data_IF_337615694771
#
_entry.id   IF_337615694771
#
_cell.length_a   1.000
_cell.length_b   1.000
_cell.length_c   1.000
_cell.angle_alpha   90.00
_cell.angle_beta   90.00
_cell.angle_gamma   90.00
#
_symmetry.space_group_name_H-M   'P 1'
#
loop_
_entity.id
_entity.type
_entity.pdbx_description
1 polymer ?
#
# COMPACT_ATOMS: atom_id res chain seq x y z
N UNK A 1 -4.61 65.89 -40.42
CA UNK A 1 -4.99 65.40 -38.90
C UNK A 1 -5.81 64.26 -39.39
N UNK A 2 -4.89 62.96 -38.86
CA UNK A 2 -3.55 62.31 -38.64
C UNK A 2 -3.92 61.05 -38.94
N UNK A 3 -2.42 60.36 -38.76
CA UNK A 3 -2.24 59.11 -39.42
C UNK A 3 -2.91 57.71 -38.74
N UNK A 4 -3.36 56.77 -39.84
CA UNK A 4 -3.27 55.67 -38.95
C UNK A 4 -2.26 54.58 -38.64
N UNK A 5 -1.92 54.59 -37.43
CA UNK A 5 -1.18 53.71 -36.56
C UNK A 5 -1.48 52.88 -35.79
N UNK A 6 -1.01 51.28 -36.16
CA UNK A 6 -1.52 50.30 -35.86
C UNK A 6 -0.73 50.05 -34.07
N UNK A 7 -1.81 48.30 -33.80
CA UNK A 7 -0.39 47.70 -32.67
C UNK A 7 -1.25 46.10 -32.97
N UNK A 8 -0.47 45.48 -33.48
CA UNK A 8 -1.17 43.62 -33.58
C UNK A 8 -0.51 43.28 -32.18
N UNK A 9 -1.18 42.49 -31.64
CA UNK A 9 -0.79 41.89 -30.61
C UNK A 9 -0.29 40.70 -30.37
N UNK A 10 0.80 40.72 -30.57
CA UNK A 10 1.96 39.49 -30.07
C UNK A 10 1.50 38.79 -28.99
N UNK A 11 1.04 37.22 -29.16
CA UNK A 11 1.00 36.66 -28.43
C UNK A 11 2.14 35.86 -27.51
N UNK A 12 2.80 36.37 -26.54
CA UNK A 12 4.04 35.51 -25.97
C UNK A 12 3.88 34.29 -25.47
N UNK A 13 4.15 33.39 -26.14
CA UNK A 13 4.32 31.87 -25.67
C UNK A 13 5.02 32.23 -24.26
N UNK A 14 4.23 31.32 -23.64
CA UNK A 14 5.09 31.14 -22.34
C UNK A 14 6.07 29.92 -22.27
N UNK A 15 7.29 30.30 -21.72
CA UNK A 15 8.24 29.17 -21.85
C UNK A 15 7.95 27.38 -21.22
N UNK A 16 7.66 26.63 -22.10
CA UNK A 16 7.52 25.16 -21.59
C UNK A 16 8.39 24.94 -20.36
N UNK A 17 8.44 24.94 -19.03
CA UNK A 17 9.64 24.24 -18.09
C UNK A 17 9.79 22.62 -18.82
N UNK A 18 11.02 22.98 -19.21
CA UNK A 18 11.18 21.32 -19.84
C UNK A 18 11.37 20.14 -19.22
N UNK A 19 10.35 19.07 -19.00
CA UNK A 19 10.44 18.37 -17.95
C UNK A 19 11.63 17.47 -18.22
N UNK A 20 12.53 17.54 -16.94
CA UNK A 20 13.93 16.56 -16.52
C UNK A 20 13.67 15.63 -16.89
N UNK A 21 14.40 15.08 -18.03
CA UNK A 21 14.25 13.22 -18.15
C UNK A 21 14.89 12.33 -16.75
N UNK A 22 14.11 11.67 -16.24
CA UNK A 22 14.18 10.95 -15.19
C UNK A 22 15.59 10.70 -15.60
N UNK A 23 16.43 10.52 -14.43
CA UNK A 23 18.11 10.47 -13.85
C UNK A 23 18.21 8.68 -14.45
N UNK A 24 19.23 8.49 -15.63
CA UNK A 24 19.36 7.22 -16.13
C UNK A 24 20.16 6.29 -15.03
N UNK A 25 20.24 6.60 -13.80
CA UNK A 25 21.53 5.76 -13.19
C UNK A 25 20.46 5.10 -12.18
N UNK A 26 19.41 5.09 -12.07
CA UNK A 26 18.22 4.40 -11.79
C UNK A 26 17.93 2.85 -11.86
N UNK A 27 18.52 2.44 -12.98
CA UNK A 27 18.20 1.03 -13.66
C UNK A 27 19.57 0.00 -13.81
N UNK A 28 19.79 -0.12 -12.30
CA UNK A 28 20.87 -1.20 -11.96
C UNK A 28 19.66 -2.48 -11.90
N UNK A 29 20.42 -3.75 -11.70
CA UNK A 29 19.35 -4.85 -11.44
C UNK A 29 19.15 -5.29 -10.19
N UNK A 30 19.32 -4.26 -9.58
CA UNK A 30 18.79 -3.84 -8.09
C UNK A 30 17.62 -2.81 -7.79
N UNK A 31 17.16 -2.38 -8.77
CA UNK A 31 16.18 -1.17 -8.80
C UNK A 31 14.84 -2.00 -9.24
N UNK A 32 13.55 -2.11 -8.38
CA UNK A 32 12.52 -2.83 -7.95
C UNK A 32 11.68 -1.43 -8.58
N UNK A 33 11.80 -0.16 -8.55
CA UNK A 33 10.71 0.89 -8.73
C UNK A 33 10.09 0.28 -9.90
N UNK A 34 8.74 0.74 -9.99
CA UNK A 34 7.98 0.37 -10.90
C UNK A 34 7.57 -0.90 -11.85
N UNK A 35 8.52 -2.10 -10.97
CA UNK A 35 8.68 -3.37 -11.42
C UNK A 35 6.91 -4.61 -10.88
N UNK A 36 6.43 -4.61 -11.64
CA UNK A 36 5.04 -5.41 -11.42
C UNK A 36 5.26 -6.58 -10.97
N UNK A 37 4.39 -7.44 -9.80
CA UNK A 37 4.30 -8.51 -9.20
C UNK A 37 4.99 -9.84 -10.44
N UNK A 38 4.35 -9.80 -11.90
CA UNK A 38 5.07 -10.57 -12.63
C UNK A 38 6.37 -10.45 -12.89
N UNK A 39 6.88 -9.24 -13.31
CA UNK A 39 8.22 -8.98 -13.22
C UNK A 39 9.20 -9.62 -12.34
N UNK A 40 8.80 -9.38 -10.97
CA UNK A 40 9.41 -9.30 -9.54
C UNK A 40 9.24 -11.08 -9.17
N UNK A 41 8.52 -11.67 -9.97
CA UNK A 41 8.33 -13.44 -9.64
C UNK A 41 9.05 -14.12 -11.04
N UNK A 42 9.46 -13.56 -12.47
CA UNK A 42 10.23 -13.87 -12.96
C UNK A 42 11.96 -13.27 -12.56
N UNK A 43 11.69 -12.82 -12.08
CA UNK A 43 13.40 -12.23 -11.93
C UNK A 43 13.84 -13.21 -10.81
N UNK A 44 13.16 -13.74 -9.71
CA UNK A 44 12.99 -14.20 -8.87
C UNK A 44 13.33 -16.06 -9.05
N UNK A 45 12.49 -16.15 -10.23
CA UNK A 45 12.50 -17.46 -10.92
C UNK A 45 13.76 -17.80 -11.92
N UNK A 46 14.43 -16.50 -12.73
CA UNK A 46 15.41 -16.40 -12.95
C UNK A 46 17.26 -16.18 -12.16
N UNK A 47 16.60 -16.29 -10.93
CA UNK A 47 17.82 -15.95 -10.23
C UNK A 47 18.38 -14.87 -9.87
N UNK A 48 17.75 -13.82 -10.68
CA UNK A 48 18.32 -12.86 -10.82
C UNK A 48 18.06 -11.57 -9.22
N UNK A 49 17.13 -11.81 -8.33
CA UNK A 49 16.90 -11.13 -7.11
C UNK A 49 16.14 -12.87 -6.13
N UNK A 50 16.44 -12.15 -5.03
CA UNK A 50 15.35 -13.34 -3.75
C UNK A 50 14.53 -12.26 -3.28
N UNK A 51 13.24 -13.01 -2.41
CA UNK A 51 12.61 -12.50 -1.49
C UNK A 51 13.10 -11.87 -0.61
N UNK A 52 14.61 -11.89 0.08
CA UNK A 52 15.39 -10.98 0.76
C UNK A 52 15.79 -10.10 0.03
N UNK A 53 16.85 -9.82 -0.68
CA UNK A 53 17.04 -8.76 -1.51
C UNK A 53 15.83 -8.10 -2.00
N UNK A 54 14.37 -8.48 -2.51
CA UNK A 54 13.63 -7.44 -3.13
C UNK A 54 13.01 -7.12 -1.43
N UNK A 55 13.07 -7.56 -0.21
CA UNK A 55 12.59 -7.00 1.15
C UNK A 55 13.67 -5.89 1.32
N UNK A 56 15.07 -6.09 1.57
CA UNK A 56 16.20 -5.38 1.62
C UNK A 56 15.98 -3.90 0.84
N UNK A 57 15.87 -4.05 -0.05
CA UNK A 57 15.57 -3.10 -1.22
C UNK A 57 14.02 -1.71 -0.23
N UNK A 58 12.90 -2.84 -0.07
CA UNK A 58 12.14 -1.88 -0.02
C UNK A 58 12.39 -1.22 1.58
N UNK A 59 12.76 -1.81 2.60
CA UNK A 59 13.31 -1.66 4.29
C UNK A 59 13.74 -0.37 3.78
N UNK A 60 15.24 -0.31 3.19
CA UNK A 60 15.95 0.99 2.67
C UNK A 60 15.49 1.82 2.27
N UNK A 61 13.83 1.70 1.32
CA UNK A 61 13.39 3.09 0.56
C UNK A 61 12.64 3.44 1.62
N UNK A 62 12.13 2.49 2.40
CA UNK A 62 11.19 3.00 3.88
C UNK A 62 12.22 3.93 5.01
N UNK A 63 13.29 3.73 5.17
CA UNK A 63 14.11 4.45 5.91
C UNK A 63 14.77 5.81 4.96
N UNK A 64 15.08 5.92 3.76
CA UNK A 64 15.41 6.71 2.94
C UNK A 64 14.43 7.82 2.42
N UNK A 65 13.09 6.85 2.71
CA UNK A 65 11.72 7.95 1.82
C UNK A 65 10.85 8.34 3.01
N UNK A 66 10.85 7.40 3.61
CA UNK A 66 9.41 7.67 4.34
C UNK A 66 9.68 7.98 6.14
N UNK A 67 10.90 7.84 6.73
CA UNK A 67 11.57 8.31 7.67
C UNK A 67 12.21 9.33 7.38
N UNK A 68 13.58 9.33 6.71
CA UNK A 68 14.18 10.57 6.55
C UNK A 68 14.67 11.58 5.95
N UNK A 69 13.76 11.27 4.79
CA UNK A 69 13.79 11.95 3.60
C UNK A 69 12.47 12.78 3.35
N UNK A 70 11.83 13.01 2.53
CA UNK A 70 10.52 13.84 2.19
C UNK A 70 9.76 13.34 3.45
N UNK A 71 9.71 12.70 4.15
CA UNK A 71 8.86 12.05 5.43
C UNK A 71 7.55 12.14 5.04
N UNK A 72 7.32 11.06 4.25
CA UNK A 72 6.06 10.60 3.91
C UNK A 72 5.08 9.97 4.89
N UNK A 73 6.04 9.21 6.11
CA UNK A 73 5.15 8.71 7.04
C UNK A 73 3.96 7.77 6.66
N UNK A 74 3.85 6.94 5.91
CA UNK A 74 3.32 6.71 5.20
C UNK A 74 3.28 4.74 6.14
N UNK A 75 4.18 4.48 6.86
CA UNK A 75 4.70 3.60 7.02
C UNK A 75 4.59 3.55 8.56
N UNK A 76 3.53 2.50 9.27
CA UNK A 76 3.45 3.49 11.07
C UNK A 76 3.94 2.74 12.20
N UNK A 77 3.98 1.43 11.17
CA UNK A 77 5.42 0.05 11.63
C UNK A 77 6.06 -1.30 10.93
N UNK A 78 7.22 -1.19 10.97
CA UNK A 78 8.14 -2.68 10.11
C UNK A 78 7.47 -4.18 11.07
N UNK A 79 7.22 -4.86 10.24
CA UNK A 79 7.55 -6.37 10.52
C UNK A 79 9.19 -6.58 10.88
N UNK A 80 9.23 -6.98 11.92
CA UNK A 80 9.96 -7.54 12.60
C UNK A 80 10.80 -9.08 12.16
N UNK A 81 9.53 -9.80 11.64
CA UNK A 81 9.98 -10.97 11.46
C UNK A 81 9.93 -11.25 9.74
N UNK A 82 9.68 -9.53 9.02
CA UNK A 82 9.87 -9.70 7.47
C UNK A 82 11.09 -10.36 6.75
N UNK A 83 12.25 -10.22 7.29
CA UNK A 83 13.48 -11.03 6.65
C UNK A 83 13.19 -12.49 6.86
N UNK A 84 12.87 -12.91 7.95
CA UNK A 84 12.38 -14.49 7.95
C UNK A 84 11.36 -15.17 7.01
N UNK A 85 10.80 -13.98 7.09
CA UNK A 85 9.29 -14.58 6.09
C UNK A 85 10.13 -14.80 4.74
N UNK A 86 10.05 -13.48 4.20
CA UNK A 86 11.39 -14.01 2.96
C UNK A 86 12.43 -14.84 2.56
N UNK A 87 13.58 -15.48 3.62
CA UNK A 87 13.93 -16.43 3.88
C UNK A 87 13.83 -17.73 4.04
N UNK A 88 12.24 -17.73 4.26
CA UNK A 88 11.67 -18.83 3.97
C UNK A 88 10.84 -18.93 2.66
N UNK A 89 10.36 -17.88 2.01
CA UNK A 89 9.96 -17.98 0.91
C UNK A 89 11.37 -18.56 -0.07
N UNK A 90 12.46 -17.56 0.17
CA UNK A 90 13.61 -17.95 -0.90
C UNK A 90 13.97 -19.58 -0.71
N UNK A 91 13.70 -20.68 0.76
CA UNK A 91 13.76 -21.69 1.15
C UNK A 91 12.99 -22.20 0.22
N UNK A 92 11.31 -22.37 0.51
CA UNK A 92 10.54 -22.55 -0.07
C UNK A 92 10.91 -23.13 -1.59
N UNK A 93 11.21 -21.63 -2.27
CA UNK A 93 11.41 -21.84 -3.72
C UNK A 93 12.64 -22.41 -4.34
N UNK A 94 13.37 -22.95 -3.89
CA UNK A 94 14.92 -23.35 -3.77
C UNK A 94 14.46 -25.27 -3.70
N UNK A 95 13.32 -25.68 -2.89
CA UNK A 95 12.54 -26.34 -3.15
C UNK A 95 12.02 -26.85 -4.12
N UNK A 96 11.69 -26.49 -4.96
CA UNK A 96 10.64 -26.19 -6.17
C UNK A 96 9.49 -25.90 -5.80
N UNK A 97 8.83 -25.69 -4.55
CA UNK A 97 7.66 -25.04 -3.87
C UNK A 97 7.61 -23.39 -3.85
N UNK A 98 6.85 -23.21 -5.13
CA UNK A 98 6.29 -21.89 -5.20
C UNK A 98 4.70 -21.70 -4.81
N UNK A 99 3.94 -20.93 -4.04
CA UNK A 99 2.95 -20.39 -3.53
C UNK A 99 1.79 -19.86 -4.15
N UNK A 100 1.88 -19.26 -5.47
CA UNK A 100 1.41 -18.73 -6.15
C UNK A 100 2.21 -17.14 -6.62
N UNK A 101 1.15 -16.46 -7.16
CA UNK A 101 1.87 -14.71 -7.72
C UNK A 101 2.11 -13.97 -6.78
N UNK A 102 1.75 -14.53 -5.36
CA UNK A 102 2.38 -13.62 -3.85
C UNK A 102 3.66 -14.19 -3.41
N UNK A 103 4.03 -15.07 -3.97
CA UNK A 103 5.41 -16.36 -2.79
C UNK A 103 6.70 -14.97 -3.28
N UNK A 104 7.03 -14.41 -1.94
CA UNK A 104 8.21 -14.02 -1.65
C UNK A 104 8.24 -12.37 -2.41
N UNK A 105 6.88 -12.03 -2.06
CA UNK A 105 6.28 -10.39 -2.40
C UNK A 105 5.71 -9.55 -1.29
N UNK A 106 6.75 -8.64 -1.31
CA UNK A 106 6.49 -7.78 0.07
C UNK A 106 5.05 -7.05 -0.34
N UNK A 107 4.38 -7.28 1.09
CA UNK A 107 3.10 -6.13 1.13
C UNK A 107 3.00 -5.51 2.64
N UNK A 108 2.20 -4.38 2.19
CA UNK A 108 1.83 -3.55 3.77
C UNK A 108 0.46 -3.80 3.86
N UNK A 109 -0.18 -3.99 5.54
CA UNK A 109 -1.33 -3.59 5.68
C UNK A 109 -1.15 -3.00 6.39
N UNK A 110 -2.98 -2.03 5.90
CA UNK A 110 -3.38 -0.87 6.32
C UNK A 110 -3.17 -1.81 8.39
N UNK A 111 -2.93 -0.61 9.09
CA UNK A 111 -2.99 -0.90 10.36
C UNK A 111 -4.27 -1.07 11.37
N UNK A 112 -5.22 -1.11 10.69
CA UNK A 112 -6.76 -1.61 11.18
C UNK A 112 -6.76 -3.16 10.56
N UNK A 113 -5.88 -3.55 10.60
CA UNK A 113 -5.58 -5.19 10.02
C UNK A 113 -5.24 -6.08 10.45
N UNK A 114 -5.56 -6.80 11.36
CA UNK A 114 -4.84 -7.76 12.25
C UNK A 114 -4.03 -8.46 11.76
N UNK A 115 -2.84 -9.11 12.12
CA UNK A 115 -1.84 -9.96 11.79
C UNK A 115 -1.29 -10.20 12.96
N UNK A 116 -1.10 -11.98 12.97
CA UNK A 116 -0.88 -12.91 14.37
C UNK A 116 0.73 -12.27 14.38
N UNK A 117 1.55 -11.51 13.76
CA UNK A 117 3.13 -11.22 14.02
C UNK A 117 3.26 -10.39 15.46
N UNK A 118 4.45 -10.03 15.17
CA UNK A 118 4.63 -8.83 16.59
C UNK A 118 4.23 -7.68 16.68
N UNK A 119 3.68 -7.07 15.66
CA UNK A 119 2.85 -5.46 15.31
C UNK A 119 1.85 -5.68 15.56
N UNK A 120 1.48 -4.22 16.47
CA UNK A 120 0.44 -3.73 16.78
C UNK A 120 -0.58 -3.80 15.58
N UNK A 121 -2.05 -3.36 15.97
CA UNK A 121 -3.14 -3.05 14.81
C UNK A 121 -3.71 -2.23 16.07
N UNK A 122 -3.05 -0.62 15.44
CA UNK A 122 -3.76 0.29 16.35
C UNK A 122 -4.97 0.96 15.56
N UNK A 123 -5.48 0.93 14.74
CA UNK A 123 -6.40 2.02 13.96
C UNK A 123 -5.69 3.32 14.10
N UNK A 124 -4.16 3.40 14.44
CA UNK A 124 -3.86 4.57 14.54
C UNK A 124 -3.75 5.41 15.92
N UNK A 125 -4.70 4.72 16.87
CA UNK A 125 -4.77 5.10 17.89
C UNK A 125 -3.97 4.41 19.17
N UNK A 126 -3.48 5.46 19.86
CA UNK A 126 -2.71 4.77 20.98
C UNK A 126 -3.36 4.18 22.03
N UNK A 127 -4.55 4.10 22.37
CA UNK A 127 -5.78 3.54 22.75
C UNK A 127 -5.77 1.68 22.34
N UNK A 128 -5.31 1.37 21.23
CA UNK A 128 -5.37 -0.39 21.01
C UNK A 128 -3.38 -0.47 21.10
N UNK A 129 -2.79 0.59 21.20
CA UNK A 129 -1.23 -0.04 21.39
C UNK A 129 -1.03 -0.64 22.66
N UNK A 130 -0.47 -2.07 22.66
CA UNK A 130 0.11 -3.04 23.87
C UNK A 130 0.11 -4.44 23.44
N UNK A 131 -0.54 -5.16 23.67
CA UNK A 131 -0.50 -7.04 22.71
C UNK A 131 -0.64 -6.64 21.73
N UNK A 132 0.13 -7.34 20.68
CA UNK A 132 -0.37 -8.09 19.43
C UNK A 132 -1.14 -8.76 18.94
N UNK A 133 -2.26 -8.92 17.93
CA UNK A 133 -3.36 -9.67 17.39
C UNK A 133 -2.62 -11.18 17.63
N UNK A 134 -3.71 -11.56 18.85
CA UNK A 134 -3.86 -13.61 18.76
C UNK A 134 -3.52 -14.50 17.55
N UNK A 135 -4.21 -13.37 16.40
CA UNK A 135 -4.64 -14.36 15.03
C UNK A 135 -4.10 -13.23 13.99
N UNK A 136 -3.80 -14.00 12.22
CA UNK A 136 -4.24 -13.32 11.40
C UNK A 136 -5.73 -12.75 11.47
N UNK A 137 -5.63 -11.64 10.65
CA UNK A 137 -6.93 -11.42 10.40
C UNK A 137 -7.37 -12.61 8.75
N UNK A 138 -8.56 -12.41 8.25
CA UNK A 138 -8.71 -13.65 7.00
C UNK A 138 -7.93 -13.09 5.82
N UNK A 139 -7.73 -12.21 5.86
CA UNK A 139 -6.93 -11.54 4.65
C UNK A 139 -5.43 -11.57 4.80
N UNK A 140 -4.76 -11.52 5.76
CA UNK A 140 -3.46 -12.01 6.55
C UNK A 140 -3.36 -12.99 6.32
N UNK A 141 -3.98 -14.10 6.73
CA UNK A 141 -4.27 -15.16 6.77
C UNK A 141 -3.59 -15.96 5.16
N UNK A 142 -4.51 -15.49 4.28
CA UNK A 142 -4.64 -15.59 3.21
C UNK A 142 -3.12 -15.02 2.71
N UNK A 143 -2.80 -14.32 2.67
CA UNK A 143 -1.62 -13.44 1.64
C UNK A 143 -0.42 -14.70 2.68
N UNK A 144 -0.34 -15.02 3.44
CA UNK A 144 0.13 -15.70 4.48
C UNK A 144 0.61 -16.94 3.25
N UNK A 145 -0.45 -17.90 3.20
CA UNK A 145 -1.24 -18.83 2.73
C UNK A 145 -0.25 -18.60 1.15
N UNK A 146 -0.39 -17.79 0.60
CA UNK A 146 0.01 -17.32 -0.76
C UNK A 146 1.76 -17.07 -1.08
N UNK A 147 2.26 -16.70 0.39
CA UNK A 147 3.82 -16.58 0.75
C UNK A 147 4.26 -15.34 0.57
N UNK A 148 3.05 -14.92 0.55
CA UNK A 148 3.46 -13.13 1.09
C UNK A 148 4.69 -12.46 2.18
N UNK A 149 5.53 -12.38 1.83
CA UNK A 149 6.21 -11.19 3.13
C UNK A 149 5.63 -10.15 3.48
N UNK A 150 4.72 -9.94 4.57
CA UNK A 150 4.16 -9.06 5.50
C UNK A 150 5.34 -8.01 5.74
N UNK A 151 5.70 -6.55 5.04
CA UNK A 151 6.43 -6.18 5.53
C UNK A 151 5.96 -5.13 6.57
N UNK A 152 4.64 -4.56 7.42
CA UNK A 152 4.71 -3.63 7.96
C UNK A 152 3.22 -3.54 7.65
N UNK A 153 2.88 -2.37 8.92
CA UNK A 153 1.80 -1.81 9.04
C UNK A 153 1.76 -0.47 8.18
N UNK A 154 0.37 -0.03 7.45
CA UNK A 154 0.51 1.16 6.93
C UNK A 154 -0.33 2.05 7.61
N UNK A 155 0.25 3.58 7.92
CA UNK A 155 -0.43 4.51 8.12
C UNK A 155 -1.50 4.78 7.64
N UNK A 156 -2.78 5.14 8.49
CA UNK A 156 -4.12 5.99 8.31
C UNK A 156 -4.70 7.09 9.05
N UNK A 157 -5.75 7.76 8.42
CA UNK A 157 -6.38 8.72 9.20
C UNK A 157 -7.41 7.60 10.42
N UNK A 158 -6.64 8.48 11.68
CA UNK A 158 -7.20 7.87 12.60
C UNK A 158 -8.65 7.17 13.31
N UNK A 159 -8.83 6.11 13.62
CA UNK A 159 -10.26 4.79 13.57
C UNK A 159 -10.70 5.07 12.16
N UNK A 160 -10.46 4.88 10.67
CA UNK A 160 -10.77 4.86 9.58
C UNK A 160 -11.10 6.06 9.57
N UNK A 161 -10.70 7.48 9.81
CA UNK A 161 -12.06 8.71 9.39
C UNK A 161 -13.18 9.01 10.09
N UNK A 162 -13.57 7.74 10.96
CA UNK A 162 -14.81 8.03 11.70
C UNK A 162 -14.31 8.61 13.66
N UNK A 163 -13.73 9.58 13.85
CA UNK A 163 -13.54 9.98 14.92
C UNK A 163 -13.92 11.47 15.65
N UNK A 164 -13.92 12.12 14.36
CA UNK A 164 -14.14 13.91 14.22
C UNK A 164 -14.44 14.15 12.84
N UNK A 165 -15.52 15.33 12.68
CA UNK A 165 -15.80 15.59 11.84
C UNK A 165 -14.81 17.01 10.93
N UNK A 166 -13.84 17.37 12.18
CA UNK A 166 -12.54 17.99 11.69
C UNK A 166 -11.62 17.26 11.34
N UNK A 167 -11.69 16.02 11.01
CA UNK A 167 -10.72 15.11 11.21
C UNK A 167 -9.00 15.44 9.74
N UNK A 168 -8.04 15.11 10.14
CA UNK A 168 -7.11 15.66 8.94
C UNK A 168 -6.70 14.25 8.50
N UNK A 169 -7.08 14.01 7.21
CA UNK A 169 -6.80 12.77 6.35
C UNK A 169 -5.63 12.49 6.40
N UNK A 170 -5.14 11.21 6.68
CA UNK A 170 -3.75 10.77 7.19
C UNK A 170 -3.16 11.11 8.46
N UNK A 171 -3.90 11.83 9.27
CA UNK A 171 -3.28 11.89 9.92
C UNK A 171 -3.81 10.72 11.49
N UNK A 172 -2.71 10.12 11.77
CA UNK A 172 -3.47 9.66 13.43
C UNK A 172 -2.44 9.94 14.19
N UNK A 173 -2.99 9.72 15.73
CA UNK A 173 -2.15 9.79 16.98
C UNK A 173 -0.78 8.85 17.30
N UNK A 174 -0.84 7.79 16.50
CA UNK A 174 0.19 7.07 17.30
C UNK A 174 1.00 7.13 15.73
N UNK A 175 0.52 7.53 14.37
CA UNK A 175 1.44 7.21 13.27
C UNK A 175 1.72 8.58 13.29
N UNK A 176 1.04 9.73 13.19
CA UNK A 176 1.32 11.06 12.98
C UNK A 176 0.88 11.07 11.31
N UNK A 177 1.41 12.23 10.87
CA UNK A 177 0.54 13.20 9.56
C UNK A 177 1.12 12.02 8.40
N UNK A 178 0.58 10.89 7.72
CA UNK A 178 0.87 10.88 6.27
C UNK A 178 1.30 11.76 5.33
N UNK A 179 2.01 12.06 4.10
CA UNK A 179 1.99 12.71 3.57
C UNK A 179 1.41 12.09 2.03
N UNK A 180 1.33 13.14 0.46
CA UNK A 180 1.17 13.03 -0.56
C UNK A 180 2.68 12.69 -1.16
N UNK A 181 2.51 11.52 -1.76
CA UNK A 181 3.88 10.93 -2.30
C UNK A 181 4.05 12.53 -3.60
N UNK A 182 3.15 12.77 -4.22
CA UNK A 182 3.48 13.94 -5.11
C UNK A 182 3.98 15.14 -4.83
N UNK A 183 3.35 15.51 -3.62
CA UNK A 183 3.48 16.54 -2.84
C UNK A 183 3.14 16.83 -1.59
N UNK A 184 4.13 16.61 -0.59
CA UNK A 184 4.25 16.94 1.07
C UNK A 184 3.53 17.70 1.68
N UNK A 185 3.12 18.93 1.47
CA UNK A 185 2.39 19.82 1.68
C UNK A 185 1.06 19.70 1.13
N UNK A 186 0.80 18.73 0.30
CA UNK A 186 -1.09 17.74 -0.12
C UNK A 186 -1.56 17.15 0.93
N UNK A 187 -3.06 16.89 1.07
CA UNK A 187 -3.33 15.93 1.96
C UNK A 187 -3.55 14.48 0.95
N UNK A 188 -2.95 13.40 1.41
CA UNK A 188 -3.04 12.16 0.63
C UNK A 188 -4.30 11.12 0.53
N UNK A 189 -5.31 11.78 1.20
CA UNK A 189 -6.64 11.79 1.12
C UNK A 189 -6.71 10.20 2.25
N UNK A 190 -8.04 9.41 2.57
CA UNK A 190 -7.75 8.56 3.43
C UNK A 190 -8.95 7.88 3.49
N UNK A 191 -9.50 6.97 4.47
CA UNK A 191 -8.29 6.89 5.56
C UNK A 191 -7.09 5.75 5.10
N UNK A 192 -6.81 5.20 3.88
CA UNK A 192 -6.45 4.15 3.77
C UNK A 192 -4.85 5.43 3.06
N UNK A 193 -4.21 6.39 3.46
CA UNK A 193 -3.40 7.21 2.82
C UNK A 193 -2.02 6.74 3.31
N UNK A 194 -1.53 5.59 3.92
CA UNK A 194 -0.27 4.97 3.89
C UNK A 194 -0.20 3.96 3.11
N UNK A 195 -1.40 3.29 2.77
CA UNK A 195 -1.42 2.29 1.92
C UNK A 195 -0.93 2.86 0.40
N UNK A 196 -1.92 3.90 0.21
CA UNK A 196 -1.97 4.54 -1.23
C UNK A 196 -0.46 5.25 -1.29
N UNK A 197 0.16 5.85 -0.38
CA UNK A 197 1.10 6.61 -0.60
C UNK A 197 2.58 6.28 -0.67
N UNK A 198 2.27 4.72 0.13
CA UNK A 198 3.72 3.50 0.07
C UNK A 198 3.91 2.92 -1.27
N UNK A 199 2.53 2.80 -1.98
CA UNK A 199 2.65 2.07 -3.10
C UNK A 199 3.01 2.75 -4.27
N UNK A 200 2.47 3.98 -4.24
CA UNK A 200 3.44 5.21 -5.08
C UNK A 200 4.29 5.75 -5.02
N UNK A 201 5.04 5.38 -3.70
CA UNK A 201 6.65 5.94 -3.61
C UNK A 201 7.84 4.38 -3.81
N UNK A 202 7.27 3.55 -3.85
CA UNK A 202 7.71 2.29 -4.29
C UNK A 202 8.36 1.50 -2.63
N UNK A 203 7.35 1.81 -1.64
CA UNK A 203 8.49 1.24 -0.27
C UNK A 203 7.50 -0.29 0.08
N UNK A 204 6.91 -0.59 -1.11
CA UNK A 204 5.97 -1.70 -1.26
C UNK A 204 5.20 -2.17 -2.40
N UNK A 205 5.84 -3.09 -2.78
CA UNK A 205 5.36 -4.00 -4.17
C UNK A 205 3.71 -3.59 -4.00
N UNK A 206 2.95 -3.86 -3.08
CA UNK A 206 1.08 -3.82 -3.34
C UNK A 206 1.22 -3.28 -1.64
N UNK A 207 -0.11 -2.89 -1.29
CA UNK A 207 -0.61 -2.77 0.09
C UNK A 207 -2.33 -3.25 0.25
N UNK A 208 -2.52 -3.32 1.11
CA UNK A 208 -3.87 -3.38 1.82
C UNK A 208 -4.69 -2.34 2.05
N UNK A 209 -5.90 -2.20 1.81
CA UNK A 209 -6.32 -0.82 2.19
C UNK A 209 -8.05 -1.57 3.00
N UNK A 210 -8.91 -0.64 3.40
CA UNK A 210 -10.16 -0.62 3.47
C UNK A 210 -10.87 0.35 3.72
N UNK A 211 -12.46 -0.19 3.12
CA UNK A 211 -13.10 0.88 2.51
C UNK A 211 -14.40 1.06 3.28
N UNK A 212 -14.88 1.99 4.03
CA UNK A 212 -16.28 2.17 4.33
C UNK A 212 -17.02 2.72 3.17
N UNK A 213 -16.52 4.29 2.93
CA UNK A 213 -16.85 5.00 1.76
C UNK A 213 -16.05 6.02 1.76
N UNK A 214 -15.32 5.63 0.14
CA UNK A 214 -14.08 6.40 -0.36
C UNK A 214 -12.32 5.97 -0.01
N UNK A 215 -12.62 5.08 1.47
CA UNK A 215 -11.43 5.30 1.73
C UNK A 215 -10.04 4.12 1.36
N UNK A 216 -10.77 3.18 0.22
CA UNK A 216 -9.63 3.29 -0.35
C UNK A 216 -9.64 3.79 -2.02
N UNK A 217 -10.40 4.19 -2.65
CA UNK A 217 -10.35 4.76 -4.08
C UNK A 217 -10.06 6.26 -4.24
N UNK A 218 -10.33 6.76 -3.17
CA UNK A 218 -9.51 8.59 -2.77
C UNK A 218 -8.34 8.04 -2.41
N UNK A 219 -8.15 7.95 -2.02
CA UNK A 219 -6.17 7.65 -1.07
C UNK A 219 -5.64 7.40 -2.49
N UNK A 220 -6.37 5.89 -3.15
CA UNK A 220 -5.69 5.43 -4.54
C UNK A 220 -5.25 6.60 -5.19
N UNK A 221 -6.69 7.74 -5.70
CA UNK A 221 -6.53 8.75 -6.94
C UNK A 221 -5.38 9.37 -6.28
N UNK A 222 -5.94 9.92 -5.38
CA UNK A 222 -4.50 11.44 -4.84
C UNK A 222 -3.60 10.86 -4.70
N UNK A 223 -3.29 9.49 -4.51
CA UNK A 223 -1.78 8.94 -4.85
C UNK A 223 -1.33 8.53 -6.09
N UNK A 224 -1.89 8.27 -6.98
CA UNK A 224 -1.92 7.40 -8.58
C UNK A 224 -1.67 6.67 -8.69
N UNK A 225 -2.81 5.59 -8.26
CA UNK A 225 -2.38 4.21 -7.75
C UNK A 225 -3.75 3.97 -8.00
N UNK A 226 -3.90 2.36 -8.29
CA UNK A 226 -5.06 1.41 -8.20
C UNK A 226 -5.41 1.42 -7.42
N UNK A 227 -6.48 1.46 -6.89
CA UNK A 227 -7.36 1.03 -6.02
C UNK A 227 -8.74 0.15 -6.17
N UNK A 228 -8.85 -0.97 -5.77
CA UNK A 228 -9.98 -1.84 -6.01
C UNK A 228 -11.16 -1.86 -4.61
N UNK A 229 -12.10 -1.11 -4.36
CA UNK A 229 -13.03 -1.29 -3.88
C UNK A 229 -13.98 -2.76 -4.04
N UNK A 230 -14.16 -4.21 -3.60
CA UNK A 230 -14.72 -5.08 -4.06
C UNK A 230 -15.92 -4.86 -3.78
N UNK A 231 -16.97 -5.64 -3.81
CA UNK A 231 -18.73 -5.93 -3.68
C UNK A 231 -18.31 -6.51 -2.00
N UNK A 232 -19.29 -5.90 -0.94
CA UNK A 232 -19.10 -6.28 0.30
C UNK A 232 -19.59 -7.34 0.69
N UNK A 233 -18.79 -8.48 1.29
CA UNK A 233 -18.52 -9.78 1.33
C UNK A 233 -17.45 -10.52 0.35
N UNK A 234 -17.12 -10.07 -0.64
CA UNK A 234 -16.36 -10.52 -1.95
C UNK A 234 -14.75 -11.16 -0.96
N UNK A 235 -14.14 -10.48 0.23
CA UNK A 235 -13.09 -10.35 0.53
C UNK A 235 -13.53 -9.78 2.69
N UNK A 236 -13.26 -11.24 3.57
CA UNK A 236 -13.93 -11.14 4.40
C UNK A 236 -12.91 -10.04 5.71
N UNK A 237 -13.73 -9.59 6.05
CA UNK A 237 -13.13 -8.63 7.33
C UNK A 237 -13.58 -9.17 8.36
N UNK A 238 -13.55 -10.10 9.19
CA UNK A 238 -12.71 -10.91 10.05
C UNK A 238 -11.14 -10.21 10.61
N UNK A 239 -11.21 -10.18 11.74
CA UNK A 239 -9.83 -9.27 12.21
C UNK A 239 -9.53 -8.27 11.70
N UNK A 240 -10.69 -7.33 11.51
CA UNK A 240 -10.53 -5.95 10.64
C UNK A 240 -11.35 -4.88 11.52
N UNK A 241 -10.22 -3.96 12.24
CA UNK A 241 -11.37 -2.58 13.38
C UNK A 241 -12.33 -2.05 12.34
N UNK A 242 -13.50 -2.71 12.51
CA UNK A 242 -15.01 -1.89 11.64
C UNK A 242 -14.93 -0.60 12.09
N UNK A 243 -15.77 -0.60 10.74
CA UNK A 243 -17.22 1.03 11.09
C UNK A 243 -18.27 0.25 10.69
N UNK A 244 -18.44 -0.15 9.61
CA UNK A 244 -20.17 -0.10 9.23
C UNK A 244 -20.03 -2.21 8.65
N UNK A 245 -20.68 -2.91 9.26
CA UNK A 245 -20.90 -4.42 8.32
C UNK A 245 -21.88 -4.20 7.30
N UNK A 246 -22.49 -3.05 7.04
CA UNK A 246 -23.02 -2.97 5.42
C UNK A 246 -22.21 -2.44 4.66
N UNK A 247 -20.54 -1.43 4.58
CA UNK A 247 -20.27 -1.18 3.67
C UNK A 247 -18.58 -1.59 3.86
N UNK A 248 -18.32 -1.76 5.01
CA UNK A 248 -16.72 -2.42 4.98
C UNK A 248 -16.28 -3.48 3.90
N UNK A 249 -15.27 -3.27 3.48
CA UNK A 249 -14.36 -3.98 2.92
C UNK A 249 -13.10 -3.85 2.91
N UNK A 250 -12.30 -4.64 1.87
CA UNK A 250 -10.67 -4.71 2.16
C UNK A 250 -10.20 -4.75 0.59
N UNK A 251 -9.56 -3.98 -0.09
CA UNK A 251 -9.28 -4.07 -1.39
C UNK A 251 -7.69 -3.94 -1.19
N UNK A 252 -7.37 -3.59 -2.54
CA UNK A 252 -5.65 -3.58 -2.88
C UNK A 252 -5.47 -2.38 -3.27
N UNK A 253 -4.06 -1.81 -2.77
CA UNK A 253 -3.61 -0.41 -3.87
C UNK A 253 -2.41 -1.42 -4.06
N UNK A 254 -2.37 -0.80 -5.75
CA UNK A 254 -0.93 -1.48 -6.12
C UNK A 254 -0.89 -0.19 -7.56
N UNK A 255 0.61 -0.44 -7.76
CA UNK A 255 1.15 0.73 -8.97
C UNK A 255 -0.25 0.48 -10.62
N UNK A 256 -0.07 -1.21 -10.95
CA UNK A 256 -1.33 -1.13 -11.59
C UNK A 256 -2.10 -1.99 -11.49
N UNK A 257 -3.49 -2.25 -12.49
CA UNK A 257 -4.53 -3.28 -12.40
C UNK A 257 -4.20 -4.43 -12.13
N UNK A 258 -3.05 -5.42 -13.22
CA UNK A 258 -2.72 -6.68 -13.08
C UNK A 258 -2.28 -6.77 -11.67
N UNK A 259 -1.31 -6.37 -10.69
CA UNK A 259 -1.16 -6.35 -9.37
C UNK A 259 -2.42 -6.32 -8.52
N UNK A 260 -3.03 -5.19 -9.11
CA UNK A 260 -4.07 -5.29 -8.13
C UNK A 260 -5.18 -6.47 -7.93
N UNK A 261 -5.11 -7.18 -9.10
CA UNK A 261 -5.92 -8.10 -9.35
C UNK A 261 -5.37 -9.44 -9.08
N UNK A 262 -3.89 -9.63 -8.99
CA UNK A 262 -3.18 -10.59 -8.70
C UNK A 262 -3.43 -10.66 -6.91
N UNK A 263 -3.42 -9.28 -6.40
CA UNK A 263 -3.78 -9.53 -4.89
C UNK A 263 -5.00 -9.73 -4.40
N UNK A 264 -6.00 -9.53 -5.00
CA UNK A 264 -7.61 -9.35 -5.37
C UNK A 264 -7.94 -10.99 -4.93
N UNK A 265 -7.72 -11.58 -5.87
CA UNK A 265 -7.36 -13.19 -6.57
C UNK A 265 -6.99 -13.94 -5.02
N UNK A 266 -6.03 -13.38 -4.63
CA UNK A 266 -5.71 -13.94 -3.32
C UNK A 266 -6.45 -13.82 -2.11
N UNK A 267 -6.91 -12.72 -1.57
CA UNK A 267 -7.82 -12.32 -0.62
C UNK A 267 -9.02 -12.48 -0.58
N UNK A 268 -9.59 -12.68 -1.94
CA UNK A 268 -11.01 -13.08 -2.30
C UNK A 268 -11.00 -14.67 -1.31
N UNK A 269 -12.71 -14.36 -0.36
CA UNK A 269 -13.16 -15.36 0.11
C UNK A 269 -13.59 -16.37 -1.14
N UNK A 270 -13.30 -17.30 -1.22
CA UNK A 270 -13.95 -18.73 -1.86
C UNK A 270 -14.75 -19.76 -1.24
N UNK A 271 -14.65 -19.34 0.11
CA UNK A 271 -15.35 -20.60 1.00
C UNK A 271 -15.68 -19.62 2.29
N UNK A 272 -17.33 -19.97 3.02
CA UNK A 272 -17.59 -19.05 4.20
C UNK A 272 -16.73 -19.34 5.59
N UNK A 273 -16.45 -17.62 6.10
CA UNK A 273 -15.75 -17.22 6.95
C UNK A 273 -17.11 -17.36 8.00
N UNK A 274 -16.56 -17.87 9.23
CA UNK A 274 -17.47 -18.18 10.03
C UNK A 274 -17.74 -17.03 11.16
N UNK A 275 -16.00 -15.98 11.23
CA UNK A 275 -15.83 -14.75 11.22
C UNK A 275 -16.39 -14.00 10.99
N UNK A 276 -16.81 -13.96 10.00
CA UNK A 276 -17.74 -13.08 8.91
C UNK A 276 -19.00 -13.37 8.50
N UNK A 277 -19.97 -13.24 9.17
CA UNK A 277 -21.53 -14.18 8.44
C UNK A 277 -21.83 -13.00 7.34
N UNK A 278 -21.22 -12.12 6.57
CA UNK A 278 -21.60 -11.27 5.17
C UNK A 278 -21.52 -12.76 4.45
N UNK A 279 -22.89 -13.14 3.19
CA UNK A 279 -22.80 -14.25 2.46
C UNK A 279 -22.22 -13.30 1.04
N UNK A 280 -21.27 -14.46 -0.07
CA UNK A 280 -20.96 -13.85 -0.98
C UNK A 280 -22.01 -13.53 -2.04
N UNK A 281 -22.54 -12.63 -2.09
CA UNK A 281 -23.89 -12.72 -3.49
C UNK A 281 -23.72 -13.45 -4.67
#
# INVERSE_FOLDING_TARGET
>A
MGAAAGAGASLAGSPTAAYAAPDQNDQGPDNFNEATIAQLQAAMANRQTSAVELTNFYLNRIQAIDERGPHLNSVIELNPDALAMAQAADASRRRGRVLGPLHGIPVLLKDNIDTGDKMQTSAGSFALVGQPAVRDSTVAAKLRAGGAVILGKANLSEWANFRSFGSSSGWSGRGGQCNNPYAIDRNPCGSSSGSGAAVSANLCAVALATETDGSIVCPAHMSGVVGIKPTVGVTSRAGVVPISHTQDTIGPHARTVADAAAVLTVIASQTFDGRDPVRQA
#
